data_IF_499027820946
#
_entry.id   IF_499027820946
#
_cell.length_a   1.000
_cell.length_b   1.000
_cell.length_c   1.000
_cell.angle_alpha   90.00
_cell.angle_beta   90.00
_cell.angle_gamma   90.00
#
_symmetry.space_group_name_H-M   'P 1'
#
loop_
_entity.id
_entity.type
_entity.pdbx_description
1 polymer ?
#
# COMPACT_ATOMS: atom_id res chain seq x y z
N UNK A 1 13.11 49.73 29.49
CA UNK A 1 11.01 49.17 29.12
C UNK A 1 11.52 47.35 29.12
N UNK A 2 11.29 47.32 30.09
CA UNK A 2 10.84 45.39 30.27
C UNK A 2 9.79 44.90 30.00
N UNK A 3 9.81 43.57 29.10
CA UNK A 3 8.83 42.28 29.05
C UNK A 3 7.35 42.54 29.26
N UNK A 4 6.51 41.89 28.23
CA UNK A 4 5.37 41.19 28.36
C UNK A 4 5.17 40.77 26.90
N UNK A 5 4.83 39.63 26.78
CA UNK A 5 4.40 38.35 26.94
C UNK A 5 3.64 37.40 25.88
N UNK A 6 3.58 36.58 25.40
CA UNK A 6 1.87 35.61 25.00
C UNK A 6 1.33 35.50 23.47
N UNK A 7 1.81 34.95 22.71
CA UNK A 7 0.56 33.40 22.59
C UNK A 7 -0.15 33.70 21.58
N UNK A 8 -0.68 33.81 20.29
CA UNK A 8 -1.56 32.37 20.30
C UNK A 8 -1.25 31.67 19.33
N UNK A 9 -1.42 30.37 19.59
CA UNK A 9 -1.27 29.08 18.53
C UNK A 9 -3.10 29.16 18.03
N UNK A 10 -3.57 28.29 17.46
CA UNK A 10 -2.94 27.26 16.40
C UNK A 10 -3.39 27.00 14.80
N UNK A 11 -2.27 26.55 14.15
CA UNK A 11 -3.23 26.25 12.96
C UNK A 11 -3.44 24.51 13.31
N UNK A 12 -4.97 24.15 12.77
CA UNK A 12 -5.49 23.31 12.74
C UNK A 12 -4.96 21.73 12.40
N UNK A 13 -4.79 21.12 13.15
CA UNK A 13 -4.24 19.35 13.09
C UNK A 13 -5.38 18.31 13.32
N UNK A 14 -5.60 18.11 11.84
CA UNK A 14 -6.19 16.94 11.53
C UNK A 14 -5.97 15.73 11.72
N UNK A 15 -6.68 14.66 12.04
CA UNK A 15 -6.85 13.54 12.44
C UNK A 15 -5.66 12.75 12.40
N UNK A 16 -4.81 12.43 13.60
CA UNK A 16 -4.16 10.82 13.70
C UNK A 16 -4.66 9.74 12.85
N UNK A 17 -4.05 9.20 11.86
CA UNK A 17 -4.18 7.77 11.78
C UNK A 17 -3.60 6.77 12.75
N UNK A 18 -4.61 6.12 13.58
CA UNK A 18 -4.74 5.93 14.67
C UNK A 18 -4.56 4.46 13.96
N UNK A 19 -4.04 3.65 13.44
CA UNK A 19 -3.63 2.23 13.01
C UNK A 19 -3.03 2.43 14.83
N UNK A 20 -4.23 1.18 14.83
CA UNK A 20 -4.24 0.41 16.59
C UNK A 20 -3.69 -1.16 16.17
N UNK A 21 -2.06 -1.14 15.95
CA UNK A 21 -1.96 -2.23 15.66
C UNK A 21 -2.53 -3.17 16.98
N UNK A 22 -3.32 -4.34 16.37
CA UNK A 22 -3.29 -5.71 17.00
C UNK A 22 -2.48 -6.04 17.75
N UNK A 23 -2.59 -6.68 18.90
CA UNK A 23 -2.16 -7.96 19.41
C UNK A 23 -2.06 -8.05 20.89
N UNK A 24 -2.59 -7.93 21.52
CA UNK A 24 -2.64 -8.65 22.98
C UNK A 24 -3.00 -10.03 23.39
N UNK A 25 -2.92 -10.53 23.40
CA UNK A 25 -2.66 -12.03 24.24
C UNK A 25 -2.51 -12.16 25.25
N UNK A 26 -2.59 -12.18 26.62
CA UNK A 26 -2.29 -12.24 27.75
C UNK A 26 -3.38 -12.62 28.50
N UNK A 27 -3.47 -14.14 28.74
CA UNK A 27 -4.46 -14.93 28.91
C UNK A 27 -3.64 -16.10 30.06
N UNK A 28 -2.89 -15.71 31.10
CA UNK A 28 -2.22 -16.79 31.73
C UNK A 28 -3.21 -17.52 32.70
N UNK A 29 -3.69 -18.84 32.04
CA UNK A 29 -4.36 -19.71 32.83
C UNK A 29 -3.73 -20.05 34.21
N UNK A 30 -4.11 -19.73 35.36
CA UNK A 30 -3.41 -20.56 36.38
C UNK A 30 -5.06 -21.45 36.94
N UNK A 31 -5.23 -22.60 36.98
CA UNK A 31 -6.39 -23.30 38.00
C UNK A 31 -7.40 -23.76 37.11
N UNK A 32 -7.25 -24.95 37.76
CA UNK A 32 -7.99 -26.12 36.99
C UNK A 32 -9.72 -25.74 37.43
N UNK A 33 -10.66 -26.02 36.37
CA UNK A 33 -12.09 -25.81 37.24
C UNK A 33 -13.18 -25.96 35.56
N UNK A 34 -13.84 -27.32 35.49
CA UNK A 34 -14.72 -27.29 34.62
C UNK A 34 -15.78 -26.26 34.38
N UNK A 35 -15.92 -25.66 33.21
CA UNK A 35 -17.45 -24.75 33.23
C UNK A 35 -17.67 -25.13 31.83
N UNK A 36 -18.83 -25.50 31.28
CA UNK A 36 -19.79 -25.45 30.72
C UNK A 36 -20.42 -24.19 30.61
N UNK A 37 -20.46 -22.76 29.63
CA UNK A 37 -21.75 -22.42 29.64
C UNK A 37 -21.29 -20.92 28.21
N UNK A 38 -22.49 -21.51 27.34
CA UNK A 38 -23.02 -20.84 26.54
C UNK A 38 -22.14 -19.06 26.38
N UNK A 39 -22.25 -19.38 24.75
CA UNK A 39 -22.31 -18.37 24.13
C UNK A 39 -22.90 -17.36 24.19
N UNK A 40 -23.67 -15.85 24.13
CA UNK A 40 -23.78 -15.27 23.69
C UNK A 40 -23.50 -14.54 22.27
N UNK A 41 -23.96 -14.76 21.33
CA UNK A 41 -24.20 -14.05 19.84
C UNK A 41 -24.44 -12.30 19.88
N UNK A 42 -23.35 -11.39 19.78
CA UNK A 42 -23.83 -10.43 20.02
C UNK A 42 -23.98 -9.88 18.18
N UNK A 43 -25.00 -10.40 17.74
CA UNK A 43 -25.40 -9.60 16.73
C UNK A 43 -25.69 -7.81 16.75
N UNK A 44 -24.47 -7.00 16.38
CA UNK A 44 -24.58 -5.87 16.10
C UNK A 44 -25.54 -5.38 15.31
N UNK A 45 -26.75 -5.15 15.52
CA UNK A 45 -27.94 -4.67 14.46
C UNK A 45 -27.62 -3.51 14.27
N UNK A 46 -26.88 -3.16 12.86
CA UNK A 46 -26.58 -1.68 12.42
C UNK A 46 -27.68 -1.66 11.74
N UNK A 47 -28.71 -0.45 12.34
CA UNK A 47 -30.20 -0.16 11.60
C UNK A 47 -29.40 0.47 10.16
N UNK A 48 -29.79 0.25 9.29
CA UNK A 48 -29.97 0.75 8.13
C UNK A 48 -31.37 1.50 7.36
N UNK A 49 -31.37 2.49 7.89
CA UNK A 49 -31.80 3.57 7.15
C UNK A 49 -32.21 3.81 5.71
N UNK A 50 -32.69 2.64 5.13
CA UNK A 50 -32.92 2.88 4.00
C UNK A 50 -33.86 3.35 2.96
N UNK A 51 -33.56 4.58 2.50
CA UNK A 51 -35.01 5.10 1.86
C UNK A 51 -34.65 4.51 0.46
N UNK A 52 -36.08 3.73 0.44
CA UNK A 52 -36.60 3.25 -0.85
C UNK A 52 -36.55 4.12 -2.05
N UNK A 53 -35.22 4.10 -2.96
CA UNK A 53 -35.91 4.53 -4.37
C UNK A 53 -36.07 3.77 -5.35
N UNK A 54 -36.91 3.53 -6.36
CA UNK A 54 -37.34 2.42 -6.84
C UNK A 54 -36.32 2.84 -8.11
N UNK A 55 -35.10 1.75 -8.15
CA UNK A 55 -34.79 2.07 -9.47
C UNK A 55 -35.21 1.43 -10.46
N UNK A 56 -35.84 1.73 -11.47
CA UNK A 56 -36.20 0.94 -12.82
C UNK A 56 -35.50 0.50 -13.51
N UNK A 57 -35.50 -0.60 -13.84
CA UNK A 57 -34.30 -1.59 -14.01
C UNK A 57 -34.49 -1.46 -16.08
N UNK A 58 -33.72 -0.77 -16.28
CA UNK A 58 -33.20 -0.50 -17.84
C UNK A 58 -32.34 -2.16 -17.90
N UNK A 59 -32.25 -3.05 -18.54
CA UNK A 59 -31.58 -4.19 -19.00
C UNK A 59 -30.28 -3.17 -20.07
N UNK A 60 -29.00 -2.79 -19.42
CA UNK A 60 -27.88 -2.62 -20.33
C UNK A 60 -27.22 -3.78 -20.81
N UNK A 61 -27.28 -4.02 -21.69
CA UNK A 61 -26.54 -4.97 -22.69
C UNK A 61 -25.02 -5.09 -22.70
N UNK A 62 -24.33 -5.33 -22.08
CA UNK A 62 -23.26 -4.83 -21.60
C UNK A 62 -21.97 -6.62 -22.21
N UNK A 63 -21.84 -6.31 -23.57
CA UNK A 63 -20.90 -7.09 -24.25
C UNK A 63 -19.72 -7.26 -23.91
N UNK A 64 -19.25 -7.97 -22.34
CA UNK A 64 -18.36 -8.09 -21.52
C UNK A 64 -17.24 -8.97 -22.49
N UNK A 65 -16.40 -8.53 -23.05
CA UNK A 65 -14.99 -8.82 -23.49
C UNK A 65 -14.60 -9.32 -21.81
N UNK A 66 -14.12 -10.34 -21.60
CA UNK A 66 -13.56 -10.55 -20.47
C UNK A 66 -12.20 -10.60 -21.19
N UNK A 67 -11.31 -9.16 -20.42
CA UNK A 67 -9.79 -8.84 -20.31
C UNK A 67 -9.73 -9.78 -19.55
N UNK A 68 -9.01 -10.83 -19.39
CA UNK A 68 -8.77 -11.27 -18.05
C UNK A 68 -6.97 -10.50 -17.42
N UNK A 69 -6.88 -10.01 -16.15
CA UNK A 69 -6.20 -8.97 -15.89
C UNK A 69 -4.87 -9.61 -16.18
N UNK A 70 -4.19 -9.48 -17.00
CA UNK A 70 -2.51 -9.48 -16.87
C UNK A 70 -1.49 -8.91 -16.10
N UNK A 71 -1.37 -9.70 -15.34
CA UNK A 71 -0.23 -9.32 -14.40
C UNK A 71 0.73 -9.27 -14.65
N UNK A 72 1.12 -7.85 -14.78
CA UNK A 72 2.15 -7.39 -15.06
C UNK A 72 3.79 -7.22 -13.93
N UNK A 73 4.78 -7.84 -14.36
CA UNK A 73 5.37 -7.37 -13.56
C UNK A 73 6.23 -6.22 -13.27
N UNK A 74 6.59 -5.41 -12.23
CA UNK A 74 7.16 -4.33 -11.97
C UNK A 74 8.68 -4.07 -11.34
N UNK A 75 9.35 -3.57 -11.95
CA UNK A 75 10.80 -3.46 -11.50
C UNK A 75 11.26 -2.16 -11.09
N UNK A 76 11.70 -1.79 -9.99
CA UNK A 76 12.02 -0.66 -9.61
C UNK A 76 13.61 -0.27 -9.58
N UNK A 77 13.70 0.94 -10.45
CA UNK A 77 15.09 1.74 -10.45
C UNK A 77 15.31 2.91 -9.81
N UNK A 78 16.42 3.05 -8.69
CA UNK A 78 16.67 4.18 -8.43
C UNK A 78 18.10 4.47 -8.07
N UNK A 79 18.68 5.53 -9.09
CA UNK A 79 20.33 5.71 -9.24
C UNK A 79 21.10 6.08 -7.53
N UNK A 80 20.23 6.09 -6.79
CA UNK A 80 20.61 7.20 -5.69
C UNK A 80 20.68 6.21 -4.52
N UNK A 81 20.19 5.31 -4.45
CA UNK A 81 19.89 4.22 -3.72
C UNK A 81 19.94 2.40 -3.74
N UNK A 82 19.64 2.58 -5.04
CA UNK A 82 19.62 0.81 -5.91
C UNK A 82 20.73 0.38 -5.64
N UNK A 83 21.05 -0.95 -6.13
CA UNK A 83 22.26 -1.84 -5.96
C UNK A 83 21.55 -3.09 -6.93
N UNK A 84 22.82 -3.19 -8.10
CA UNK A 84 22.10 -4.23 -9.51
C UNK A 84 22.38 -5.60 -8.73
N UNK A 85 23.00 -5.71 -7.67
CA UNK A 85 22.87 -6.97 -6.56
C UNK A 85 21.32 -7.35 -6.65
N UNK A 86 20.73 -5.96 -6.26
CA UNK A 86 19.02 -6.44 -5.71
C UNK A 86 18.31 -7.64 -6.56
N UNK A 87 16.88 -7.20 -6.39
CA UNK A 87 15.94 -8.37 -7.01
C UNK A 87 14.69 -7.24 -7.53
N UNK A 88 15.40 -5.62 -7.88
CA UNK A 88 14.23 -4.81 -8.25
C UNK A 88 13.16 -4.83 -7.66
N UNK A 89 12.61 -5.16 -6.40
CA UNK A 89 12.02 -4.86 -5.83
C UNK A 89 11.78 -3.06 -5.47
N UNK A 90 10.43 -3.16 -4.57
CA UNK A 90 10.44 -1.26 -4.21
C UNK A 90 11.38 -1.59 -2.99
N UNK A 91 11.74 -2.32 -2.07
CA UNK A 91 12.59 -1.85 -1.61
C UNK A 91 14.24 -2.45 -1.58
N UNK A 92 14.42 -3.27 -2.32
CA UNK A 92 15.53 -3.77 -3.31
C UNK A 92 15.72 -2.74 -4.90
N UNK A 93 15.26 -2.13 -4.67
CA UNK A 93 15.65 -1.64 -6.47
C UNK A 93 16.79 -1.88 -7.03
N UNK A 94 16.67 -1.80 -8.23
CA UNK A 94 18.09 -1.88 -8.74
C UNK A 94 18.84 -0.57 -8.71
N UNK A 95 19.87 -0.32 -9.14
CA UNK A 95 20.75 1.32 -9.63
C UNK A 95 20.55 1.46 -10.59
N UNK A 96 21.20 0.47 -11.60
CA UNK A 96 20.78 0.90 -13.35
C UNK A 96 20.02 0.47 -13.80
N UNK A 97 19.72 0.92 -14.79
CA UNK A 97 18.65 0.70 -16.16
C UNK A 97 18.92 -0.50 -17.14
N UNK A 98 20.22 -0.53 -17.01
CA UNK A 98 20.73 -1.48 -18.07
C UNK A 98 20.80 -2.97 -16.95
N UNK A 99 20.38 -2.73 -15.66
CA UNK A 99 20.20 -3.84 -15.32
C UNK A 99 19.25 -4.55 -15.35
N UNK A 100 18.14 -3.94 -15.03
CA UNK A 100 16.88 -4.01 -14.49
C UNK A 100 16.57 -4.43 -16.24
N UNK A 101 16.51 -4.04 -17.48
CA UNK A 101 16.68 -4.51 -19.33
C UNK A 101 17.24 -5.75 -19.10
N UNK A 102 18.33 -6.04 -18.56
CA UNK A 102 18.89 -7.38 -18.60
C UNK A 102 18.19 -8.44 -17.82
N UNK A 103 17.17 -8.04 -16.62
CA UNK A 103 16.20 -9.00 -15.97
C UNK A 103 14.98 -9.11 -16.27
N UNK A 104 14.53 -7.80 -17.23
CA UNK A 104 13.34 -7.95 -17.66
C UNK A 104 12.32 -9.18 -18.75
N UNK A 105 11.50 -9.20 -18.12
CA UNK A 105 10.88 -10.16 -19.19
C UNK A 105 9.60 -9.87 -19.31
N UNK A 106 8.63 -10.48 -21.30
CA UNK A 106 7.72 -9.70 -21.54
C UNK A 106 6.53 -9.18 -20.37
N UNK A 107 5.71 -8.71 -20.73
CA UNK A 107 4.80 -7.47 -19.83
C UNK A 107 5.35 -7.32 -18.19
N UNK A 108 7.05 -6.26 -18.49
CA UNK A 108 7.29 -5.98 -17.65
C UNK A 108 7.74 -4.40 -17.59
N UNK A 109 7.10 -3.39 -16.46
CA UNK A 109 6.65 -2.13 -16.28
C UNK A 109 8.39 -2.26 -15.32
N UNK A 110 9.33 -1.12 -15.59
CA UNK A 110 9.89 -0.89 -15.15
C UNK A 110 10.01 1.40 -14.57
N UNK A 111 9.72 1.28 -13.34
CA UNK A 111 9.51 2.36 -12.69
C UNK A 111 10.77 2.95 -12.13
N UNK A 112 10.98 4.21 -12.97
CA UNK A 112 12.06 4.93 -12.47
C UNK A 112 12.19 5.82 -11.42
N UNK A 113 12.81 5.82 -10.11
CA UNK A 113 12.89 7.03 -9.53
C UNK A 113 13.99 8.10 -10.06
N UNK A 114 13.40 9.33 -10.07
CA UNK A 114 13.80 10.78 -10.04
C UNK A 114 15.57 10.79 -9.59
N UNK A 115 15.88 11.57 -11.00
CA UNK A 115 17.38 10.86 -10.68
C UNK A 115 18.58 11.32 -12.38
N UNK A 116 19.67 11.22 -12.00
CA UNK A 116 20.35 11.07 -13.65
C UNK A 116 21.05 9.73 -13.89
N UNK A 117 20.80 9.07 -15.28
CA UNK A 117 21.31 7.55 -15.20
C UNK A 117 21.94 7.88 -17.02
N UNK A 118 23.07 7.50 -16.75
CA UNK A 118 24.00 8.46 -17.22
C UNK A 118 25.42 7.12 -17.02
N UNK A 119 26.55 6.98 -18.37
CA UNK A 119 28.11 6.20 -18.06
C UNK A 119 28.34 6.38 -16.62
N UNK A 120 28.28 7.74 -16.68
CA UNK A 120 28.65 8.09 -15.10
C UNK A 120 28.64 6.87 -13.65
N UNK A 121 27.27 7.31 -13.97
CA UNK A 121 26.61 6.39 -12.87
C UNK A 121 26.61 4.71 -13.29
N UNK A 122 27.16 4.12 -13.84
CA UNK A 122 27.28 2.85 -14.24
C UNK A 122 26.56 2.59 -15.24
N UNK A 123 25.81 3.14 -16.08
CA UNK A 123 24.52 2.85 -17.36
C UNK A 123 25.53 2.33 -18.40
N UNK A 124 25.42 1.19 -19.44
CA UNK A 124 26.07 1.03 -20.22
C UNK A 124 24.91 0.60 -21.45
N UNK A 125 24.75 1.79 -22.44
CA UNK A 125 23.83 1.64 -23.51
C UNK A 125 24.34 1.40 -24.48
N UNK A 126 24.49 -0.10 -25.10
CA UNK A 126 24.75 -0.47 -26.54
C UNK A 126 23.77 -0.47 -27.56
N UNK A 127 23.76 1.02 -28.29
CA UNK A 127 22.93 1.45 -29.66
C UNK A 127 23.86 0.83 -30.54
N UNK A 128 23.99 -0.35 -31.13
CA UNK A 128 24.40 -0.82 -32.38
C UNK A 128 23.35 -0.53 -33.67
#
# INVERSE_FOLDING_TARGET
MRLISSRNLLPSRNSLFRCKSGLAIATQVCGIGLTLLTTPGLVCEQAIAQSTVPQSTVPQSSTADIQSPTSQRLLYVNPAIGNDQGNGSETMPFRTITQALRVATPQTIILLAAGTYSPETGEIFRWS
#
